data_IF_837664660218
#
_entry.id   IF_837664660218
#
_cell.length_a   1.000
_cell.length_b   1.000
_cell.length_c   1.000
_cell.angle_alpha   90.00
_cell.angle_beta   90.00
_cell.angle_gamma   90.00
#
_symmetry.space_group_name_H-M   'P 1'
#
loop_
_entity.id
_entity.type
_entity.pdbx_description
1 polymer ?
#
# COMPACT_ATOMS: atom_id res chain seq x y z
N UNK A 1 47.66 13.41 -48.10
CA UNK A 1 47.63 13.46 -46.77
C UNK A 1 46.10 14.09 -46.61
N UNK A 2 45.51 13.69 -45.90
CA UNK A 2 44.19 14.36 -45.28
C UNK A 2 43.90 15.01 -43.88
N UNK A 3 43.75 16.12 -44.10
CA UNK A 3 43.63 16.68 -42.78
C UNK A 3 42.73 16.81 -41.76
N UNK A 4 42.61 16.40 -40.70
CA UNK A 4 41.20 15.87 -39.39
C UNK A 4 40.49 16.91 -38.96
N UNK A 5 40.54 17.97 -39.53
CA UNK A 5 39.98 19.37 -38.62
C UNK A 5 38.39 19.23 -39.21
N UNK A 6 37.65 18.61 -39.76
CA UNK A 6 35.84 18.84 -40.18
C UNK A 6 35.28 17.64 -39.06
N UNK A 7 35.74 17.10 -38.41
CA UNK A 7 34.40 15.98 -37.85
C UNK A 7 33.66 16.44 -36.36
N UNK A 8 33.90 18.06 -36.00
CA UNK A 8 33.39 18.20 -34.40
C UNK A 8 32.40 19.40 -34.36
N UNK A 9 31.91 19.24 -35.83
CA UNK A 9 31.09 20.87 -36.09
C UNK A 9 29.47 19.80 -36.58
N UNK A 10 29.52 19.02 -36.12
CA UNK A 10 27.87 18.06 -37.08
C UNK A 10 27.34 16.76 -36.23
N UNK A 11 27.53 17.20 -34.67
CA UNK A 11 26.64 16.72 -33.48
C UNK A 11 26.11 17.81 -32.41
N UNK A 12 25.25 18.03 -32.82
CA UNK A 12 24.75 19.39 -32.11
C UNK A 12 22.97 19.06 -32.59
N UNK A 13 22.63 18.73 -33.27
CA UNK A 13 21.47 18.62 -33.48
C UNK A 13 20.46 17.28 -33.95
N UNK A 14 20.25 16.36 -32.56
CA UNK A 14 19.28 14.93 -32.46
C UNK A 14 19.31 14.54 -31.26
N UNK A 15 18.90 15.02 -30.17
CA UNK A 15 18.80 14.49 -28.48
C UNK A 15 17.78 14.69 -28.00
N UNK A 16 16.36 15.35 -28.63
CA UNK A 16 15.50 16.23 -27.72
C UNK A 16 14.22 16.06 -28.42
N UNK A 17 13.74 14.31 -27.91
CA UNK A 17 12.44 13.77 -28.21
C UNK A 17 12.33 12.39 -27.12
N UNK A 18 13.16 12.18 -26.19
CA UNK A 18 13.01 11.43 -25.30
C UNK A 18 12.81 11.27 -23.98
N UNK A 19 11.90 11.18 -23.34
CA UNK A 19 11.18 11.56 -21.86
C UNK A 19 10.34 12.14 -21.87
N UNK A 20 8.83 11.98 -21.97
CA UNK A 20 7.57 11.89 -21.73
C UNK A 20 7.06 11.00 -21.34
N UNK A 21 7.12 10.00 -20.76
CA UNK A 21 5.84 8.65 -20.08
C UNK A 21 5.55 9.32 -18.94
N UNK A 22 4.16 9.31 -18.84
CA UNK A 22 3.33 9.86 -17.70
C UNK A 22 3.65 8.57 -16.48
N UNK A 23 3.92 9.05 -15.24
CA UNK A 23 4.18 8.33 -14.03
C UNK A 23 3.07 8.30 -13.62
N UNK A 24 2.05 7.41 -13.88
CA UNK A 24 1.17 7.08 -13.11
C UNK A 24 1.21 6.38 -11.40
N UNK A 25 1.00 7.72 -10.42
CA UNK A 25 1.18 7.33 -9.37
C UNK A 25 0.38 6.79 -8.94
N UNK A 26 0.27 5.02 -8.84
CA UNK A 26 -0.47 4.17 -7.84
C UNK A 26 -0.59 4.55 -6.75
N UNK A 27 -2.01 4.81 -6.25
CA UNK A 27 -1.86 5.20 -4.48
C UNK A 27 -1.51 3.79 -3.33
N UNK A 28 -0.89 4.81 -2.56
CA UNK A 28 -0.20 3.75 -1.55
C UNK A 28 -1.02 2.97 -0.57
N UNK A 29 -1.92 1.80 -0.67
CA UNK A 29 -3.05 1.11 -0.01
C UNK A 29 -2.33 1.06 1.35
N UNK A 30 -3.66 1.66 1.99
CA UNK A 30 -2.82 1.26 4.03
C UNK A 30 -3.33 0.32 3.79
N UNK A 31 -4.11 -0.88 3.59
CA UNK A 31 -4.28 -2.28 3.74
C UNK A 31 -4.39 -2.87 2.67
N UNK A 32 -4.18 -4.21 2.91
CA UNK A 32 -3.82 -5.29 1.96
C UNK A 32 -4.63 -6.76 2.87
N UNK A 33 -5.66 -7.09 1.86
CA UNK A 33 -6.29 -8.59 2.09
C UNK A 33 -5.25 -9.93 1.49
N UNK A 34 -5.35 -11.17 1.73
CA UNK A 34 -5.01 -12.27 1.25
C UNK A 34 -6.86 -12.76 1.08
N UNK A 35 -6.61 -12.81 -0.73
CA UNK A 35 -7.41 -13.26 -1.23
C UNK A 35 -7.52 -15.14 -1.00
N UNK A 36 -6.69 -15.85 -0.79
CA UNK A 36 -6.54 -17.16 -0.36
C UNK A 36 -7.23 -17.50 0.76
N UNK A 37 -6.90 -16.82 1.82
CA UNK A 37 -7.66 -17.01 3.40
C UNK A 37 -9.09 -16.49 3.15
N UNK A 38 -8.96 -15.46 2.50
CA UNK A 38 -10.55 -14.76 2.34
C UNK A 38 -11.65 -16.02 2.19
N UNK A 39 -11.14 -16.61 0.46
CA UNK A 39 -12.27 -17.45 -0.16
C UNK A 39 -12.06 -18.65 1.12
N UNK A 40 -11.31 -18.87 2.36
CA UNK A 40 -12.09 -19.99 2.85
C UNK A 40 -12.50 -19.69 4.10
N UNK A 41 -13.19 -18.73 4.43
CA UNK A 41 -14.46 -17.77 5.19
C UNK A 41 -15.75 -18.44 3.99
N UNK A 42 -16.47 -18.02 5.00
CA UNK A 42 -17.88 -18.31 4.48
C UNK A 42 -18.24 -16.92 4.01
N UNK A 43 -19.32 -16.86 3.12
CA UNK A 43 -19.81 -15.98 2.08
C UNK A 43 -19.95 -14.23 3.18
N UNK A 44 -20.45 -14.87 3.83
CA UNK A 44 -20.89 -14.01 5.24
C UNK A 44 -19.88 -12.89 5.35
N UNK A 45 -18.62 -13.56 6.00
CA UNK A 45 -17.52 -13.09 6.96
C UNK A 45 -16.86 -12.26 5.67
N UNK A 46 -16.66 -13.41 4.19
CA UNK A 46 -16.14 -12.15 3.24
C UNK A 46 -16.20 -11.24 3.00
N UNK A 47 -17.85 -11.10 3.20
CA UNK A 47 -18.26 -9.47 2.59
C UNK A 47 -18.19 -8.83 4.00
N UNK A 48 -18.32 -9.27 5.27
CA UNK A 48 -17.77 -8.41 6.27
C UNK A 48 -16.21 -7.77 6.11
N UNK A 49 -15.21 -8.71 6.19
CA UNK A 49 -13.78 -8.63 5.90
C UNK A 49 -13.28 -7.27 5.04
N UNK A 50 -14.11 -6.89 3.94
CA UNK A 50 -14.62 -6.14 2.65
C UNK A 50 -14.77 -5.28 3.16
N UNK A 51 -15.80 -4.95 3.77
CA UNK A 51 -16.41 -3.58 4.51
C UNK A 51 -15.57 -3.18 5.53
N UNK A 52 -14.74 -4.06 6.22
CA UNK A 52 -13.48 -3.49 7.15
C UNK A 52 -12.19 -2.88 6.77
N UNK A 53 -11.97 -3.55 5.51
CA UNK A 53 -11.07 -2.82 4.84
C UNK A 53 -11.07 -1.69 4.02
N UNK A 54 -12.32 -2.05 3.90
CA UNK A 54 -12.80 -0.60 2.71
C UNK A 54 -12.62 0.76 3.63
N UNK A 55 -13.16 0.96 5.05
CA UNK A 55 -13.31 1.65 5.94
C UNK A 55 -11.87 2.24 6.65
N UNK A 56 -11.42 1.21 7.12
CA UNK A 56 -9.96 1.16 7.53
C UNK A 56 -9.28 2.01 6.41
N UNK A 57 -9.16 1.98 5.45
CA UNK A 57 -8.05 2.40 4.22
C UNK A 57 -8.98 4.16 4.23
N UNK A 58 -10.26 3.90 4.27
CA UNK A 58 -10.63 5.13 3.82
C UNK A 58 -10.37 6.44 6.01
N UNK A 59 -10.34 5.55 6.72
CA UNK A 59 -9.70 6.22 7.73
C UNK A 59 -8.22 6.61 7.73
N UNK A 60 -7.25 5.22 7.55
CA UNK A 60 -6.15 5.77 7.40
C UNK A 60 -5.90 6.56 6.58
N UNK A 61 -6.67 7.14 4.99
CA UNK A 61 -6.16 8.14 4.19
C UNK A 61 -6.80 9.35 4.35
N UNK A 62 -7.49 9.37 5.79
CA UNK A 62 -7.92 11.06 5.98
C UNK A 62 -6.90 11.75 6.63
N UNK A 63 -6.88 13.33 6.52
CA UNK A 63 -6.14 14.14 6.97
C UNK A 63 -6.37 14.27 7.84
N UNK A 64 -5.69 14.18 9.17
CA UNK A 64 -6.06 14.61 10.77
C UNK A 64 -5.22 15.68 11.13
N UNK A 65 -4.79 16.32 10.74
CA UNK A 65 -3.89 17.81 10.87
C UNK A 65 -4.54 18.87 12.15
N UNK A 66 -5.95 18.64 11.15
CA UNK A 66 -6.75 20.07 11.44
C UNK A 66 -7.53 19.50 12.44
N UNK A 67 -8.08 18.13 13.00
CA UNK A 67 -9.52 17.65 13.34
C UNK A 67 -8.93 18.13 15.44
N UNK A 68 -10.76 17.98 15.73
CA UNK A 68 -10.21 18.27 16.90
C UNK A 68 -9.41 16.73 18.17
N UNK A 69 -8.99 16.89 19.54
CA UNK A 69 -8.50 16.29 20.11
C UNK A 69 -9.78 15.07 20.21
N UNK A 70 -11.04 15.49 20.60
CA UNK A 70 -12.22 13.81 20.82
C UNK A 70 -11.85 13.37 19.65
N UNK A 71 -12.26 13.93 18.49
CA UNK A 71 -12.67 13.37 17.48
C UNK A 71 -11.76 12.22 16.57
N UNK A 72 -10.46 12.87 16.86
CA UNK A 72 -8.99 11.73 16.92
C UNK A 72 -8.88 10.78 18.11
N UNK A 73 -9.54 10.61 18.85
CA UNK A 73 -9.87 9.73 19.80
C UNK A 73 -11.30 9.12 19.43
N UNK A 74 -12.16 9.34 18.98
CA UNK A 74 -13.12 8.63 18.39
C UNK A 74 -12.91 7.56 17.19
N UNK A 75 -12.05 8.33 15.94
CA UNK A 75 -11.46 7.73 14.68
C UNK A 75 -10.82 6.68 15.32
N UNK A 76 -9.67 6.74 16.54
CA UNK A 76 -8.72 5.83 17.08
C UNK A 76 -9.46 4.67 17.56
N UNK A 77 -10.80 4.89 18.22
CA UNK A 77 -11.41 3.90 18.75
C UNK A 77 -11.93 3.22 17.93
N UNK A 78 -12.50 3.72 16.73
CA UNK A 78 -13.00 3.29 15.96
C UNK A 78 -12.05 2.23 14.70
N UNK A 79 -11.03 2.89 14.60
CA UNK A 79 -10.11 1.86 14.18
C UNK A 79 -9.43 0.97 15.02
N UNK A 80 -9.74 0.81 16.17
CA UNK A 80 -9.01 -0.24 16.96
C UNK A 80 -10.21 -1.11 17.00
N UNK A 81 -11.37 -1.03 17.00
CA UNK A 81 -12.25 -2.01 16.82
C UNK A 81 -12.62 -3.11 15.69
N UNK A 82 -12.30 -2.35 14.43
CA UNK A 82 -12.12 -2.61 13.31
C UNK A 82 -10.88 -3.20 13.20
N UNK A 83 -9.89 -3.14 13.42
CA UNK A 83 -8.78 -4.08 14.07
C UNK A 83 -8.92 -5.08 14.82
N UNK A 84 -9.40 -5.46 15.81
CA UNK A 84 -10.00 -6.38 16.45
C UNK A 84 -10.98 -7.66 15.99
N UNK A 85 -11.89 -6.74 15.16
CA UNK A 85 -12.44 -7.20 14.19
C UNK A 85 -11.90 -8.18 13.27
N UNK A 86 -10.86 -7.45 12.63
CA UNK A 86 -10.06 -8.20 11.39
C UNK A 86 -9.04 -9.09 11.67
N UNK A 87 -8.98 -9.15 13.08
CA UNK A 87 -7.63 -9.75 13.97
C UNK A 87 -8.32 -11.40 14.07
N UNK A 88 -9.97 -11.39 14.32
CA UNK A 88 -10.54 -12.45 14.88
C UNK A 88 -10.76 -13.39 13.29
N UNK A 89 -10.97 -12.78 11.91
CA UNK A 89 -11.05 -13.25 11.13
C UNK A 89 -9.79 -13.99 10.75
N UNK A 90 -8.64 -13.18 10.80
CA UNK A 90 -7.13 -13.72 10.94
C UNK A 90 -7.00 -15.16 11.59
N UNK A 91 -7.66 -14.94 12.33
CA UNK A 91 -7.46 -16.46 13.42
C UNK A 91 -8.09 -17.61 12.82
N UNK A 92 -9.65 -17.47 11.94
CA UNK A 92 -10.53 -18.18 12.07
C UNK A 92 -9.79 -18.97 10.11
N UNK A 93 -9.45 -17.85 9.42
CA UNK A 93 -9.12 -18.07 8.35
C UNK A 93 -7.99 -19.17 7.85
N UNK A 94 -7.37 -19.72 8.98
CA UNK A 94 -6.36 -20.66 8.56
C UNK A 94 -5.00 -19.62 8.06
N UNK A 95 -4.70 -18.22 8.39
CA UNK A 95 -3.51 -17.84 8.32
C UNK A 95 -4.34 -16.33 8.20
N UNK A 96 -3.78 -15.61 8.19
CA UNK A 96 -3.69 -13.97 8.26
C UNK A 96 -4.79 -13.75 6.68
N UNK A 97 -5.54 -12.93 6.94
CA UNK A 97 -6.73 -12.51 6.28
C UNK A 97 -6.56 -11.21 5.56
N UNK A 98 -6.22 -10.06 6.98
CA UNK A 98 -6.63 -8.37 6.64
C UNK A 98 -4.61 -8.16 7.31
N UNK A 99 -4.21 -6.77 6.55
CA UNK A 99 -3.02 -6.48 6.74
C UNK A 99 -3.10 -4.89 6.57
N UNK A 100 -2.69 -4.57 7.95
CA UNK A 100 -2.88 -2.37 7.88
C UNK A 100 -1.10 -2.18 8.14
N UNK A 101 -1.37 -1.68 6.79
CA UNK A 101 0.03 -0.65 6.87
C UNK A 101 0.43 0.73 7.72
N UNK A 102 1.32 1.09 8.00
CA UNK A 102 2.05 1.76 7.29
C UNK A 102 3.22 1.53 6.84
N UNK A 103 3.67 0.25 7.27
CA UNK A 103 4.54 -0.77 6.62
C UNK A 103 4.00 -2.07 6.83
N UNK A 104 3.23 -2.23 6.71
CA UNK A 104 2.09 -3.54 6.77
C UNK A 104 2.77 -4.18 7.65
N UNK A 105 4.05 -5.01 6.49
CA UNK A 105 4.90 -6.45 6.84
C UNK A 105 6.05 -5.72 6.21
N UNK A 106 6.72 -4.60 6.41
CA UNK A 106 8.21 -4.31 6.49
C UNK A 106 9.04 -5.30 6.95
N UNK A 107 8.41 -6.01 8.31
CA UNK A 107 9.22 -6.57 9.02
C UNK A 107 7.32 -7.61 9.41
N UNK A 108 7.24 -8.87 8.18
CA UNK A 108 7.30 -10.42 8.63
C UNK A 108 8.61 -10.53 7.55
N UNK A 109 9.13 -10.34 6.58
CA UNK A 109 10.04 -10.59 6.15
C UNK A 109 11.43 -10.57 7.07
N UNK A 110 11.75 -9.44 8.12
CA UNK A 110 13.11 -9.53 8.65
C UNK A 110 13.05 -10.19 9.70
N UNK A 111 11.93 -10.48 10.13
CA UNK A 111 11.69 -11.27 11.21
C UNK A 111 11.75 -13.12 10.79
N UNK A 112 11.56 -13.57 9.72
CA UNK A 112 11.90 -14.71 9.11
C UNK A 112 13.49 -14.75 8.79
N UNK A 113 14.21 -13.58 8.71
CA UNK A 113 16.18 -13.67 8.11
C UNK A 113 16.54 -13.47 9.30
N UNK A 114 15.83 -13.30 10.96
CA UNK A 114 16.55 -13.30 12.31
C UNK A 114 16.72 -14.57 13.16
N UNK A 115 15.32 -15.43 12.43
CA UNK A 115 14.87 -16.88 13.54
C UNK A 115 15.41 -18.30 12.60
N UNK A 116 15.62 -18.03 11.19
CA UNK A 116 15.93 -18.65 10.25
C UNK A 116 16.92 -18.48 9.27
#
# INVERSE_FOLDING_TARGET
MKNPKLKFLATALGASFLLSTPVMASGKKNVTINQENLEKLPMADQQRVLCIVDRLEEITSMDRSAMERIDRKALAAETSALKSEADAYNRSGGGTVVYISTAGIIIIVLLLIILL
#
